data_IF_479379038297
#
_entry.id   IF_479379038297
#
_cell.length_a   1.000
_cell.length_b   1.000
_cell.length_c   1.000
_cell.angle_alpha   90.00
_cell.angle_beta   90.00
_cell.angle_gamma   90.00
#
_symmetry.space_group_name_H-M   'P 1'
#
loop_
_entity.id
_entity.type
_entity.pdbx_description
1 polymer ?
#
# COMPACT_ATOMS: atom_id res chain seq x y z
N UNK A 1 15.88 18.00 -5.62
CA UNK A 1 16.85 16.69 -6.02
C UNK A 1 18.01 16.21 -4.71
N UNK A 2 18.84 17.43 -4.21
CA UNK A 2 19.25 17.38 -3.17
C UNK A 2 19.01 16.25 -1.41
N UNK A 3 17.29 16.75 -1.63
CA UNK A 3 16.69 16.60 -0.45
C UNK A 3 17.03 14.91 -0.44
N UNK A 4 16.58 14.05 -1.91
CA UNK A 4 16.56 12.94 -2.29
C UNK A 4 18.21 12.24 -1.63
N UNK A 5 19.18 12.61 -1.26
CA UNK A 5 20.39 12.15 -1.12
C UNK A 5 21.06 12.49 0.49
N UNK A 6 19.63 13.29 0.91
CA UNK A 6 19.77 14.07 2.46
C UNK A 6 20.02 12.36 3.50
N UNK A 7 21.06 12.56 3.90
CA UNK A 7 20.65 11.32 5.08
C UNK A 7 21.76 10.17 4.79
N UNK A 8 22.16 10.04 3.81
CA UNK A 8 22.87 8.36 3.31
C UNK A 8 24.17 8.78 2.90
N UNK A 9 24.74 9.69 3.73
CA UNK A 9 26.23 9.91 4.01
C UNK A 9 26.39 8.75 5.59
N UNK A 10 25.68 8.96 6.29
CA UNK A 10 25.37 8.03 7.78
C UNK A 10 24.93 6.59 7.23
N UNK A 11 25.11 6.17 6.39
CA UNK A 11 24.90 4.84 6.19
C UNK A 11 25.51 3.82 5.73
N UNK A 12 25.80 3.14 5.83
CA UNK A 12 27.15 1.82 4.93
C UNK A 12 26.06 1.02 3.44
N UNK A 13 26.46 1.89 2.50
CA UNK A 13 26.15 1.37 1.43
C UNK A 13 26.37 0.26 0.55
N UNK A 14 27.50 -0.31 0.88
CA UNK A 14 27.63 -1.05 -0.04
C UNK A 14 27.20 -2.35 0.53
N UNK A 15 26.99 -3.39 -0.39
CA UNK A 15 26.64 -4.51 -0.61
C UNK A 15 25.31 -4.82 -0.35
N UNK A 16 24.61 -2.99 0.01
CA UNK A 16 22.89 -3.52 -0.04
C UNK A 16 22.07 -3.64 -1.46
N UNK A 17 21.18 -4.39 -1.65
CA UNK A 17 20.41 -4.33 -2.38
C UNK A 17 19.19 -3.05 -2.41
N UNK A 18 19.34 -2.35 -3.79
CA UNK A 18 18.06 -1.07 -3.97
C UNK A 18 16.94 -1.82 -4.61
N UNK A 19 15.79 -2.12 -4.35
CA UNK A 19 14.35 -2.37 -4.01
C UNK A 19 13.33 -0.93 -4.75
N UNK A 20 12.70 -1.59 -5.87
CA UNK A 20 11.69 -0.59 -6.22
C UNK A 20 10.49 -0.78 -5.84
N UNK A 21 9.21 0.16 -5.29
CA UNK A 21 8.11 -0.54 -4.86
C UNK A 21 7.28 0.74 -5.36
N UNK A 22 6.80 -0.28 -6.41
CA UNK A 22 5.08 1.16 -7.16
C UNK A 22 3.76 1.07 -6.19
N UNK A 23 3.82 2.29 -5.66
CA UNK A 23 2.60 2.34 -5.02
C UNK A 23 1.49 2.54 -5.46
N UNK A 24 1.48 2.31 -6.98
CA UNK A 24 0.14 2.62 -7.82
C UNK A 24 -1.36 1.80 -7.51
N UNK A 25 -1.89 1.89 -7.14
CA UNK A 25 -3.31 1.39 -7.00
C UNK A 25 -3.16 0.24 -5.76
N UNK A 26 -2.31 0.33 -4.68
CA UNK A 26 -1.88 -0.68 -3.91
C UNK A 26 -2.47 0.11 -2.82
N UNK A 27 -2.77 -0.66 -1.68
CA UNK A 27 -3.64 -0.73 -0.52
C UNK A 27 -2.28 -0.26 0.73
N UNK A 28 -2.04 0.97 1.17
CA UNK A 28 -1.56 1.49 2.14
C UNK A 28 -0.77 0.97 3.37
N UNK A 29 -1.39 0.08 4.21
CA UNK A 29 -1.23 -0.15 5.22
C UNK A 29 -0.55 -1.75 4.21
N UNK A 30 -0.64 -2.77 3.23
CA UNK A 30 -0.20 -3.52 2.85
C UNK A 30 0.92 -3.27 2.14
N UNK A 31 1.40 -2.18 1.85
CA UNK A 31 2.13 -1.66 0.81
C UNK A 31 2.98 -1.30 1.75
N UNK A 32 3.23 -0.73 3.42
CA UNK A 32 3.73 -0.58 3.93
C UNK A 32 4.10 -1.59 4.69
N UNK A 33 3.85 -2.83 5.49
CA UNK A 33 4.14 -3.68 5.87
C UNK A 33 5.01 -4.55 5.26
N UNK A 34 4.97 -4.97 3.47
CA UNK A 34 6.12 -5.21 2.86
C UNK A 34 7.39 -4.23 2.95
N UNK A 35 7.09 -3.13 3.31
CA UNK A 35 8.69 -1.69 2.45
C UNK A 35 8.98 -2.37 4.31
N UNK A 36 8.74 -2.29 5.30
CA UNK A 36 9.01 -2.52 6.68
C UNK A 36 9.31 -3.84 6.90
N UNK A 37 9.25 -5.15 6.37
CA UNK A 37 10.00 -6.43 6.23
C UNK A 37 11.11 -5.97 5.56
N UNK A 38 11.61 -5.47 4.35
CA UNK A 38 12.41 -5.61 3.72
C UNK A 38 13.86 -4.47 4.05
N UNK A 39 12.94 -3.17 4.56
CA UNK A 39 13.86 -2.37 5.43
C UNK A 39 14.50 -2.87 6.89
N UNK A 40 13.58 -3.84 7.48
CA UNK A 40 14.37 -4.35 8.33
C UNK A 40 15.24 -5.65 7.68
N UNK A 41 15.50 -6.14 6.63
CA UNK A 41 16.12 -7.66 5.97
C UNK A 41 15.49 -8.66 6.39
N UNK A 42 14.56 -8.61 7.10
CA UNK A 42 13.55 -9.88 7.30
C UNK A 42 13.57 -10.67 6.15
N UNK A 43 13.38 -10.35 4.96
CA UNK A 43 13.35 -11.26 3.80
C UNK A 43 14.47 -12.15 3.28
N UNK A 44 15.75 -11.49 4.06
CA UNK A 44 17.26 -12.69 3.80
C UNK A 44 17.23 -13.24 4.45
N UNK A 45 17.44 -14.71 4.29
CA UNK A 45 18.42 -15.79 5.80
C UNK A 45 19.80 -14.99 6.61
N UNK A 46 20.36 -14.20 6.04
CA UNK A 46 21.05 -13.49 6.97
C UNK A 46 20.45 -12.75 7.83
N UNK A 47 19.28 -12.46 8.25
CA UNK A 47 18.43 -11.15 9.21
C UNK A 47 19.31 -11.57 10.73
N UNK A 48 19.71 -10.79 10.93
CA UNK A 48 20.57 -10.36 12.70
C UNK A 48 19.57 -9.60 13.35
N UNK A 49 19.29 -10.03 14.65
CA UNK A 49 18.18 -8.80 15.45
C UNK A 49 18.52 -7.28 15.78
N UNK A 50 20.11 -7.50 16.17
CA UNK A 50 20.33 -6.39 16.68
C UNK A 50 21.79 -5.23 15.14
N UNK A 51 21.85 -6.32 13.95
CA UNK A 51 22.51 -5.48 13.50
C UNK A 51 21.35 -4.94 12.28
N UNK A 52 21.52 -4.07 11.45
CA UNK A 52 21.37 -3.19 10.45
C UNK A 52 21.73 -3.20 9.09
N UNK A 53 21.26 -4.67 8.32
CA UNK A 53 21.36 -5.19 7.06
C UNK A 53 20.23 -5.58 6.05
N UNK A 54 18.84 -4.50 6.29
CA UNK A 54 17.66 -4.39 5.64
C UNK A 54 18.67 -3.56 4.00
N UNK A 55 17.59 -3.85 3.07
CA UNK A 55 17.26 -3.33 2.25
C UNK A 55 17.51 -1.91 1.85
N UNK A 56 17.86 -1.51 0.60
CA UNK A 56 17.53 0.53 0.37
C UNK A 56 16.03 0.01 -0.24
N UNK A 57 14.94 0.80 0.34
CA UNK A 57 13.59 0.81 -0.27
C UNK A 57 13.73 2.14 -1.10
N UNK A 58 12.89 2.46 -2.44
CA UNK A 58 12.51 3.29 -3.01
C UNK A 58 11.05 3.44 -3.41
N UNK A 59 9.95 3.93 -2.41
CA UNK A 59 8.92 3.95 -3.62
C UNK A 59 8.64 5.23 -3.99
N UNK A 60 7.78 4.90 -5.70
CA UNK A 60 7.10 5.41 -6.68
C UNK A 60 5.87 5.34 -6.76
N UNK A 61 4.77 6.91 -7.22
CA UNK A 61 3.90 6.96 -7.51
C UNK A 61 3.24 7.17 -6.01
N UNK A 62 3.80 7.91 -4.62
CA UNK A 62 3.09 8.06 -3.87
C UNK A 62 1.65 8.30 -3.91
N UNK A 63 1.10 9.32 -4.57
CA UNK A 63 -0.04 10.10 -4.56
C UNK A 63 -1.16 9.07 -5.28
N UNK A 64 -0.71 7.67 -5.84
CA UNK A 64 -1.85 6.92 -6.84
C UNK A 64 -1.68 5.94 -5.24
N UNK A 65 -1.48 6.27 -4.50
CA UNK A 65 -1.75 5.00 -2.71
C UNK A 65 -2.84 4.91 -2.31
N UNK A 66 -3.99 3.38 -2.37
CA UNK A 66 -5.16 3.54 -2.33
C UNK A 66 -5.47 3.12 -0.92
N UNK A 67 -6.39 3.78 -0.39
CA UNK A 67 -6.92 3.94 0.94
C UNK A 67 -8.31 2.53 0.84
N UNK A 68 -9.01 1.95 1.94
CA UNK A 68 -9.74 1.49 1.84
C UNK A 68 -11.35 2.20 2.56
N UNK A 69 -12.26 1.87 1.99
CA UNK A 69 -13.81 2.80 3.01
C UNK A 69 -13.52 3.82 2.89
N UNK A 70 -14.09 4.54 3.79
CA UNK A 70 -14.04 6.08 4.56
C UNK A 70 -13.08 6.27 4.88
N UNK A 71 -11.81 5.81 4.92
CA UNK A 71 -10.50 6.58 5.87
C UNK A 71 -9.88 7.67 5.36
N UNK A 72 -10.23 7.95 4.22
CA UNK A 72 -10.03 8.94 3.72
C UNK A 72 -10.77 10.32 4.23
N UNK A 73 -11.72 10.53 4.72
CA UNK A 73 -11.89 11.61 5.55
C UNK A 73 -12.25 11.29 7.25
N UNK A 74 -12.54 10.02 7.08
CA UNK A 74 -12.55 9.77 8.73
C UNK A 74 -10.94 9.22 9.25
N UNK A 75 -10.08 9.01 8.44
CA UNK A 75 -8.74 9.04 10.06
C UNK A 75 -7.88 10.51 9.53
N UNK A 76 -7.88 10.93 10.73
CA UNK A 76 -7.07 11.75 11.13
C UNK A 76 -5.59 11.70 12.03
N UNK A 77 -4.61 12.51 11.48
CA UNK A 77 -3.21 12.80 12.00
C UNK A 77 -3.78 13.59 13.07
N UNK A 78 -3.34 13.51 14.21
CA UNK A 78 -3.15 14.29 15.24
C UNK A 78 -2.12 14.17 16.15
N UNK A 79 -1.44 15.48 16.72
CA UNK A 79 0.16 15.37 17.51
C UNK A 79 -0.62 16.84 18.16
N UNK A 80 0.35 16.96 19.36
CA UNK A 80 0.74 17.95 20.19
C UNK A 80 1.70 18.65 19.99
N UNK A 81 1.35 20.34 20.25
CA UNK A 81 3.13 20.74 20.07
C UNK A 81 3.74 21.35 21.68
N UNK A 82 3.04 20.75 22.92
CA UNK A 82 3.62 20.76 23.86
C UNK A 82 2.48 22.13 25.14
N UNK A 83 2.13 22.86 24.69
CA UNK A 83 1.63 24.19 24.98
C UNK A 83 0.03 23.53 25.35
N UNK A 84 -0.54 23.93 26.60
CA UNK A 84 -1.88 23.78 26.79
C UNK A 84 -2.46 24.19 25.70
N UNK A 85 -4.11 23.28 25.07
CA UNK A 85 -4.49 23.41 24.25
C UNK A 85 -4.25 23.26 22.67
N UNK A 86 -3.43 22.83 22.48
CA UNK A 86 -2.97 23.15 20.85
C UNK A 86 -2.39 21.62 20.64
N UNK A 87 -3.96 20.89 20.75
CA UNK A 87 -4.24 19.65 19.88
C UNK A 87 -4.37 19.90 18.69
N UNK A 88 -3.25 19.69 17.10
CA UNK A 88 -3.56 19.71 16.56
C UNK A 88 -3.42 18.85 15.41
N UNK A 89 -4.70 18.57 14.19
CA UNK A 89 -5.49 17.57 13.67
C UNK A 89 -5.58 17.65 12.23
N UNK A 90 -4.91 17.08 11.34
CA UNK A 90 -5.26 17.09 9.98
C UNK A 90 -5.93 15.65 9.53
N UNK A 91 -6.81 15.99 8.47
CA UNK A 91 -7.37 14.65 8.05
C UNK A 91 -6.65 14.25 7.12
N UNK A 92 -7.14 12.75 6.84
CA UNK A 92 -5.94 11.88 5.47
C UNK A 92 -5.99 12.58 4.73
N UNK A 93 -7.26 13.14 3.91
CA UNK A 93 -7.53 13.89 2.65
C UNK A 93 -6.50 14.99 2.35
N UNK A 94 -6.92 15.71 3.46
CA UNK A 94 -5.36 17.21 3.34
C UNK A 94 -3.84 16.57 3.69
N UNK A 95 -3.76 15.60 4.44
CA UNK A 95 -2.58 14.91 4.06
C UNK A 95 -2.21 14.38 3.14
N UNK A 96 -2.40 14.04 2.24
CA UNK A 96 -2.22 13.65 1.13
C UNK A 96 -1.99 14.28 0.12
N UNK A 97 -3.20 15.65 -0.12
CA UNK A 97 -2.67 16.54 -1.10
C UNK A 97 -1.89 17.54 -0.32
N UNK A 98 -1.38 17.57 0.99
CA UNK A 98 -0.06 18.78 1.29
C UNK A 98 1.62 17.76 1.16
N UNK A 99 1.25 16.27 1.03
CA UNK A 99 2.35 15.62 1.09
C UNK A 99 2.13 14.04 0.96
N UNK A 100 1.65 13.58 -0.07
CA UNK A 100 1.48 12.41 0.41
C UNK A 100 2.78 11.24 0.84
N UNK A 101 4.28 11.15 0.61
CA UNK A 101 5.26 10.80 1.48
C UNK A 101 5.35 10.75 2.40
N UNK A 102 4.52 11.35 3.36
CA UNK A 102 4.49 11.94 4.74
C UNK A 102 3.65 10.87 5.32
N UNK A 103 2.69 10.29 4.26
CA UNK A 103 1.37 8.97 4.53
C UNK A 103 1.85 8.08 4.81
N UNK A 104 2.64 7.41 3.88
CA UNK A 104 3.85 6.35 3.87
C UNK A 104 5.25 6.25 4.49
N UNK A 105 5.68 7.28 4.50
CA UNK A 105 6.74 7.52 5.89
C UNK A 105 6.38 7.11 7.10
N UNK A 106 5.14 7.65 7.60
CA UNK A 106 4.21 7.55 8.66
C UNK A 106 3.97 6.28 9.10
N UNK A 107 3.25 5.35 8.17
CA UNK A 107 2.88 4.11 7.94
C UNK A 107 4.09 3.12 8.30
N UNK A 108 4.96 3.72 7.96
CA UNK A 108 6.16 2.63 7.38
C UNK A 108 6.50 2.81 9.21
N UNK A 109 6.86 3.92 9.82
CA UNK A 109 7.57 4.03 10.84
C UNK A 109 6.89 3.63 11.45
N UNK A 110 5.93 3.94 12.09
CA UNK A 110 5.06 3.11 13.14
C UNK A 110 4.78 1.09 13.00
N UNK A 111 5.59 0.94 11.97
CA UNK A 111 5.32 -0.46 11.44
C UNK A 111 6.86 -0.90 12.07
N UNK A 112 7.63 -0.32 11.72
CA UNK A 112 9.27 -0.24 12.96
C UNK A 112 9.57 -0.54 14.53
N UNK A 113 10.16 -1.60 14.56
CA UNK A 113 10.51 -1.64 16.45
C UNK A 113 10.97 -0.72 16.82
N UNK A 114 10.30 0.06 17.92
CA UNK A 114 10.56 1.13 18.70
C UNK A 114 12.32 0.98 19.20
N UNK A 115 13.13 1.18 18.38
CA UNK A 115 14.15 1.06 19.10
C UNK A 115 15.61 2.11 18.54
N UNK A 116 16.72 2.12 18.94
CA UNK A 116 17.59 3.25 18.18
C UNK A 116 17.46 3.12 16.71
N UNK A 117 17.80 1.86 16.27
CA UNK A 117 17.94 1.08 14.83
C UNK A 117 16.68 1.84 14.05
N UNK A 118 15.68 2.10 14.62
CA UNK A 118 14.84 2.55 13.99
C UNK A 118 15.13 3.63 12.64
N UNK A 119 15.77 4.94 13.56
CA UNK A 119 16.02 6.11 12.46
C UNK A 119 16.97 5.43 11.35
N UNK A 120 18.04 5.14 11.78
CA UNK A 120 18.35 3.98 10.57
C UNK A 120 17.97 3.85 9.08
N UNK A 121 16.93 2.77 9.80
CA UNK A 121 16.08 1.91 9.03
C UNK A 121 14.89 2.72 8.06
N UNK A 122 14.69 4.13 8.63
CA UNK A 122 13.89 4.77 8.18
C UNK A 122 14.59 5.91 7.01
N UNK A 123 15.98 5.96 7.24
CA UNK A 123 16.80 6.52 6.35
C UNK A 123 16.75 6.16 4.81
N UNK A 124 17.13 4.63 5.25
CA UNK A 124 17.04 3.80 4.10
C UNK A 124 15.82 3.74 3.00
N UNK A 125 15.02 4.17 3.48
CA UNK A 125 13.23 4.52 2.77
C UNK A 125 13.37 6.11 1.95
N UNK A 126 13.32 5.85 0.63
CA UNK A 126 12.89 6.91 -0.15
C UNK A 126 11.77 7.08 -0.49
N UNK A 127 10.76 7.90 -0.84
CA UNK A 127 9.71 8.16 -1.22
C UNK A 127 9.59 9.36 -2.40
N UNK A 128 8.96 8.45 -3.48
CA UNK A 128 8.74 10.15 -4.54
C UNK A 128 6.83 10.19 -4.95
N UNK A 129 6.56 11.11 -5.06
CA UNK A 129 5.12 11.26 -5.33
C UNK A 129 5.03 11.27 -6.72
N UNK A 130 5.91 11.12 -7.60
CA UNK A 130 5.65 10.72 -8.84
C UNK A 130 6.95 9.15 -9.45
N UNK A 131 6.95 8.94 -10.26
CA UNK A 131 8.01 7.80 -11.22
C UNK A 131 9.61 8.45 -11.00
N UNK A 132 10.13 9.52 -11.18
CA UNK A 132 11.12 10.31 -11.39
C UNK A 132 11.82 9.89 -10.64
N UNK A 133 13.30 9.56 -9.72
CA UNK A 133 13.74 8.75 -8.88
C UNK A 133 15.39 9.37 -9.59
N UNK A 134 16.24 9.91 -8.54
CA UNK A 134 17.41 10.31 -9.21
C UNK A 134 18.83 8.94 -9.40
N UNK A 135 18.33 7.74 -8.82
CA UNK A 135 18.99 6.52 -8.27
C UNK A 135 19.09 5.89 -9.62
N UNK A 136 18.77 6.67 -10.75
CA UNK A 136 19.26 5.38 -11.88
C UNK A 136 20.57 4.78 -12.08
N UNK A 137 21.85 5.46 -11.87
CA UNK A 137 23.00 4.96 -11.98
C UNK A 137 22.86 3.51 -10.83
N UNK A 138 22.08 2.88 -10.07
CA UNK A 138 22.15 2.42 -9.34
C UNK A 138 21.29 0.80 -9.73
N UNK A 139 22.04 -0.35 -9.46
CA UNK A 139 21.11 -1.42 -9.55
C UNK A 139 19.63 -1.61 -9.39
N UNK A 140 18.69 -1.31 -9.75
CA UNK A 140 17.23 -1.55 -9.32
C UNK A 140 16.55 -2.76 -9.47
N UNK A 141 16.00 -3.72 -8.40
CA UNK A 141 15.55 -4.36 -7.96
C UNK A 141 13.93 -3.83 -8.77
N UNK A 142 12.57 -4.26 -9.18
CA UNK A 142 11.59 -3.80 -9.30
C UNK A 142 11.46 -5.38 -7.89
N UNK A 143 10.19 -4.86 -6.86
CA UNK A 143 9.56 -5.55 -6.16
C UNK A 143 8.53 -5.81 -6.23
N UNK A 144 8.35 -7.18 -6.71
CA UNK A 144 6.74 -7.88 -6.39
C UNK A 144 5.99 -7.99 -5.41
N UNK A 145 5.00 -7.65 -5.40
CA UNK A 145 4.30 -7.94 -4.09
C UNK A 145 4.00 -9.13 -4.19
N UNK A 146 3.53 -10.24 -3.42
CA UNK A 146 3.15 -11.94 -2.86
C UNK A 146 1.73 -11.60 -3.15
N UNK A 147 1.40 -12.67 -4.31
CA UNK A 147 0.47 -12.58 -5.08
C UNK A 147 -0.52 -13.29 -3.95
N UNK A 148 -1.99 -12.21 -4.10
CA UNK A 148 -3.28 -12.53 -2.96
C UNK A 148 -4.31 -13.07 -3.59
N UNK A 149 -4.65 -13.76 -3.05
CA UNK A 149 -6.05 -14.33 -3.18
C UNK A 149 -7.31 -13.81 -2.72
N UNK A 150 -7.77 -12.68 -3.79
CA UNK A 150 -9.02 -11.42 -2.93
C UNK A 150 -10.10 -12.24 -3.14
N UNK A 151 -11.05 -12.28 -2.36
CA UNK A 151 -12.38 -12.40 -2.61
C UNK A 151 -13.08 -11.34 -3.44
N UNK A 152 -13.03 -11.18 -4.70
CA UNK A 152 -13.78 -10.13 -5.53
C UNK A 152 -15.36 -9.55 -5.03
N UNK A 153 -15.96 -10.43 -4.37
CA UNK A 153 -17.09 -10.17 -4.12
C UNK A 153 -17.75 -10.32 -2.55
N UNK A 154 -18.37 -10.00 -1.82
CA UNK A 154 -18.55 -9.59 -0.49
C UNK A 154 -19.43 -10.93 -0.52
N UNK A 155 -19.26 -11.54 0.54
CA UNK A 155 -20.29 -13.08 0.54
C UNK A 155 -22.00 -12.67 0.44
N UNK A 156 -22.48 -11.94 1.00
CA UNK A 156 -23.58 -11.28 0.78
C UNK A 156 -24.18 -10.92 -0.40
N UNK A 157 -23.04 -10.08 -1.05
CA UNK A 157 -23.18 -9.51 -2.43
C UNK A 157 -23.07 -10.88 -3.75
N UNK A 158 -22.13 -11.95 -3.46
CA UNK A 158 -22.38 -12.95 -3.93
C UNK A 158 -23.37 -14.11 -3.70
N UNK A 159 -23.47 -14.01 -2.60
CA UNK A 159 -25.22 -14.58 -2.27
C UNK A 159 -26.08 -14.05 -2.58
N UNK A 160 -26.50 -12.94 -2.84
CA UNK A 160 -27.80 -12.48 -3.65
C UNK A 160 -27.48 -12.63 -5.42
N UNK A 161 -26.58 -12.46 -5.76
CA UNK A 161 -26.20 -12.86 -7.19
C UNK A 161 -26.73 -14.39 -7.83
N UNK A 162 -25.78 -15.10 -6.73
CA UNK A 162 -26.18 -16.29 -7.01
C UNK A 162 -27.80 -17.34 -6.86
N UNK A 163 -28.58 -16.29 -6.16
CA UNK A 163 -29.90 -16.09 -6.13
C UNK A 163 -30.71 -15.32 -6.91
N UNK A 164 -30.35 -14.53 -7.94
CA UNK A 164 -30.43 -14.27 -8.84
C UNK A 164 -30.80 -14.73 -9.58
N UNK A 165 -29.68 -15.68 -9.84
CA UNK A 165 -28.69 -16.09 -11.12
C UNK A 165 -30.03 -17.30 -11.17
N UNK A 166 -30.11 -18.41 -9.95
CA UNK A 166 -30.86 -19.49 -10.13
C UNK A 166 -32.39 -19.26 -10.02
N UNK A 167 -32.45 -17.93 -9.25
CA UNK A 167 -33.96 -17.32 -9.89
C UNK A 167 -34.54 -17.29 -11.43
N UNK A 168 -33.71 -16.42 -12.11
CA UNK A 168 -33.70 -16.78 -13.58
C UNK A 168 -33.70 -17.77 -14.23
N UNK A 169 -32.60 -18.65 -14.25
CA UNK A 169 -32.43 -20.06 -14.24
C UNK A 169 -34.03 -21.06 -14.04
N UNK A 170 -34.80 -20.51 -12.68
CA UNK A 170 -35.74 -21.32 -12.78
C UNK A 170 -36.77 -20.99 -13.89
N UNK A 171 -36.88 -19.57 -13.99
CA UNK A 171 -38.00 -18.89 -14.76
C UNK A 171 -38.01 -19.23 -16.43
N UNK A 172 -36.46 -19.58 -17.10
CA UNK A 172 -36.27 -19.72 -17.88
C UNK A 172 -36.77 -21.35 -18.28
N UNK A 173 -36.37 -22.10 -17.28
CA UNK A 173 -37.35 -23.48 -17.12
C UNK A 173 -38.54 -23.60 -16.99
N UNK A 174 -38.96 -22.90 -16.06
CA UNK A 174 -40.54 -23.03 -16.11
C UNK A 174 -41.48 -22.32 -17.39
N UNK A 175 -40.68 -21.98 -18.50
CA UNK A 175 -41.76 -21.55 -19.66
C UNK A 175 -41.29 -22.02 -20.59
N UNK A 176 -41.78 -23.43 -20.82
CA UNK A 176 -41.80 -24.17 -22.02
C UNK A 176 -43.37 -23.78 -22.78
N UNK A 177 -43.81 -23.38 -23.67
CA UNK A 177 -44.66 -23.16 -24.59
C UNK A 177 -45.19 -22.07 -24.52
N UNK A 178 -44.73 -21.18 -25.17
CA UNK A 178 -45.61 -20.05 -26.04
C UNK A 178 -44.98 -20.05 -27.79
N UNK A 179 -44.99 -21.58 -28.26
CA UNK A 179 -45.14 -21.65 -30.10
C UNK A 179 -46.88 -22.14 -29.84
N UNK A 180 -47.25 -20.84 -29.72
CA UNK A 180 -48.70 -21.19 -30.93
C UNK A 180 -47.96 -21.49 -32.41
N UNK A 181 -48.40 -22.78 -32.88
CA UNK A 181 -50.34 -23.35 -33.02
C UNK A 181 -50.83 -21.54 -33.20
N UNK A 182 -49.86 -20.71 -34.78
CA UNK A 182 -51.10 -20.40 -35.77
C UNK A 182 -51.41 -21.16 -36.52
N UNK A 183 -52.80 -20.94 -36.45
CA UNK A 183 -53.53 -22.36 -37.40
C UNK A 183 -53.74 -22.29 -39.18
N UNK A 184 -53.60 -23.64 -39.41
CA UNK A 184 -54.11 -23.59 -40.93
C UNK A 184 -55.20 -23.45 -41.47
N UNK A 185 -54.75 -22.70 -43.16
CA UNK A 185 -55.65 -23.00 -44.16
C UNK A 185 -54.66 -22.93 -45.16
#
# INVERSE_FOLDING_TARGET
MKKALAGLRRINLEGLRWRVFDAKGQVLGRLASQIATVVQGKDKPTYTPYREDGDMCIVLNAQDVCVTGRKLTNKFYRWHTGYVGHLKERSLKAQMTKDPTEVIRKAVLRMLPRNKLRDDRDRKLRIFTGIDHPFGDRPLEPYVMPPRKVRELRPRARRALIRAQKKAEKVSSSNPSRKNNDIST
#
